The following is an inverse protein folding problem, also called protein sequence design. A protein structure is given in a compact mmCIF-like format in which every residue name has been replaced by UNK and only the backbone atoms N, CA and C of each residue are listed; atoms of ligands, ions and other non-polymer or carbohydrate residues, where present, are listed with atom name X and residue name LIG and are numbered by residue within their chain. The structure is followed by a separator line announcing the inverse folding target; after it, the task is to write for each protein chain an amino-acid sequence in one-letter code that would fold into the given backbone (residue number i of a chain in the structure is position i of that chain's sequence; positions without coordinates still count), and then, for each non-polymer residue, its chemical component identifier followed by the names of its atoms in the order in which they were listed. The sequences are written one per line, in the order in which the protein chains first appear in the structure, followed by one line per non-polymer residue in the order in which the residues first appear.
data_IF_551670026782
#
_entry.id   IF_551670026782
#
_cell.length_a   1.000
_cell.length_b   1.000
_cell.length_c   1.000
_cell.angle_alpha   90.00
_cell.angle_beta   90.00
_cell.angle_gamma   90.00
#
_symmetry.space_group_name_H-M   'P 1'
#
loop_
_entity.id
_entity.type
_entity.pdbx_description
1 polymer ?
#
# COMPACT_ATOMS: atom_id res chain seq x y z
N UNK A 1 -9.69 27.66 14.40
CA UNK A 1 -10.50 28.49 14.08
C UNK A 1 -10.24 29.57 12.65
N UNK A 2 -9.26 30.39 12.59
CA UNK A 2 -9.05 31.34 11.27
C UNK A 2 -8.75 30.38 10.20
N UNK A 3 -7.98 29.53 10.13
CA UNK A 3 -7.43 28.65 8.84
C UNK A 3 -8.82 27.75 8.31
N UNK A 4 -9.60 27.33 9.13
CA UNK A 4 -10.80 26.73 8.90
C UNK A 4 -11.63 27.57 8.33
N UNK A 5 -11.94 29.01 8.59
CA UNK A 5 -12.97 29.82 8.12
C UNK A 5 -12.09 29.68 6.81
N UNK A 6 -10.81 30.57 6.46
CA UNK A 6 -9.90 30.82 5.26
C UNK A 6 -10.47 29.31 4.07
N UNK A 7 -10.01 28.11 4.40
CA UNK A 7 -10.52 27.03 3.91
C UNK A 7 -12.04 27.01 3.33
N UNK A 8 -13.05 27.26 4.43
CA UNK A 8 -14.23 26.95 3.87
C UNK A 8 -14.91 28.34 2.84
N UNK A 9 -14.14 29.73 3.36
CA UNK A 9 -14.21 31.05 1.74
C UNK A 9 -13.23 30.59 1.00
N UNK A 10 -12.72 29.99 0.71
CA UNK A 10 -12.01 29.27 -0.63
C UNK A 10 -12.72 28.01 -1.28
N UNK A 11 -13.35 27.15 -0.35
CA UNK A 11 -14.63 26.56 -1.10
C UNK A 11 -15.24 26.91 -1.36
N UNK A 12 -16.08 27.76 -0.90
CA UNK A 12 -17.73 28.58 -1.22
C UNK A 12 -17.14 29.50 -2.61
N UNK A 13 -16.03 30.05 -3.02
CA UNK A 13 -15.11 30.25 -3.85
C UNK A 13 -15.57 32.20 -3.32
N UNK A 14 -15.33 32.51 -2.23
CA UNK A 14 -15.55 33.97 -1.78
C UNK A 14 -14.09 34.29 -2.02
N UNK A 15 -13.03 33.28 -1.52
CA UNK A 15 -11.41 33.75 -1.58
C UNK A 15 -10.90 32.84 -2.57
N UNK A 16 -10.18 33.72 -3.64
CA UNK A 16 -9.09 33.40 -4.32
C UNK A 16 -7.71 32.78 -3.65
N UNK A 17 -6.90 31.86 -4.84
CA UNK A 17 -5.38 30.93 -4.37
C UNK A 17 -4.71 32.25 -3.32
N UNK A 18 -4.49 33.17 -4.09
CA UNK A 18 -3.72 34.35 -3.13
C UNK A 18 -4.80 34.89 -1.46
N UNK A 19 -5.71 34.32 -1.40
CA UNK A 19 -6.43 34.92 -0.21
C UNK A 19 -7.33 35.86 -0.12
N UNK A 20 -7.39 36.47 -1.44
CA UNK A 20 -7.94 37.76 -1.48
C UNK A 20 -9.59 37.17 -1.98
N UNK A 21 -10.60 38.54 -1.63
CA UNK A 21 -11.83 38.13 -2.15
C UNK A 21 -12.12 38.39 -3.42
N UNK A 22 -13.37 37.12 -4.27
CA UNK A 22 -13.90 37.37 -5.27
C UNK A 22 -14.50 38.23 -5.59
N UNK A 23 -15.57 38.36 -6.87
CA UNK A 23 -16.32 39.05 -6.78
C UNK A 23 -17.70 38.27 -6.47
N UNK A 24 -17.28 36.92 -6.67
CA UNK A 24 -18.58 36.14 -5.60
C UNK A 24 -18.52 36.36 -4.21
N UNK A 25 -17.35 36.09 -3.47
CA UNK A 25 -17.01 37.03 -2.14
C UNK A 25 -17.41 38.11 -1.80
N UNK A 26 -17.28 38.88 -2.80
CA UNK A 26 -17.83 40.37 -2.78
C UNK A 26 -19.70 40.32 -2.51
N UNK A 27 -19.71 39.91 -3.72
CA UNK A 27 -21.22 39.45 -3.40
C UNK A 27 -22.23 39.32 -2.02
N UNK A 28 -20.95 38.09 -1.74
CA UNK A 28 -21.97 36.92 -0.59
C UNK A 28 -21.63 38.12 0.75
N UNK A 29 -20.48 39.32 0.74
CA UNK A 29 -20.61 39.91 2.24
C UNK A 29 -21.67 40.52 1.93
N UNK A 30 -22.06 41.19 0.80
CA UNK A 30 -23.50 42.18 0.50
C UNK A 30 -24.56 41.84 1.14
N UNK A 31 -24.78 40.27 1.21
CA UNK A 31 -26.10 39.80 1.71
C UNK A 31 -26.14 40.01 3.21
N UNK A 32 -25.07 40.07 3.74
CA UNK A 32 -24.92 40.09 5.48
C UNK A 32 -25.47 39.29 6.04
N UNK A 33 -25.69 37.88 5.45
CA UNK A 33 -25.88 36.60 6.31
C UNK A 33 -24.88 35.95 6.56
N UNK A 34 -24.68 34.48 7.50
CA UNK A 34 -23.49 33.75 7.34
C UNK A 34 -23.05 33.20 5.96
N UNK A 35 -21.78 33.08 5.51
CA UNK A 35 -21.08 33.31 4.08
C UNK A 35 -21.64 31.75 3.36
N UNK A 36 -21.92 30.70 4.10
CA UNK A 36 -22.49 29.46 3.67
C UNK A 36 -23.90 29.68 3.16
N UNK A 37 -24.79 30.70 3.80
CA UNK A 37 -26.03 31.02 3.61
C UNK A 37 -26.28 32.22 2.27
N UNK A 38 -25.38 33.44 2.32
CA UNK A 38 -24.86 34.22 1.26
C UNK A 38 -25.00 33.13 -0.16
N UNK A 39 -23.78 32.33 -0.17
CA UNK A 39 -23.12 31.46 -1.52
C UNK A 39 -24.43 30.75 -1.56
N UNK A 40 -25.34 29.94 -1.09
CA UNK A 40 -26.49 29.18 -1.50
C UNK A 40 -27.65 30.50 -2.55
N UNK A 41 -27.67 31.53 -1.75
CA UNK A 41 -28.86 32.06 -2.02
C UNK A 41 -28.40 32.84 -3.33
N UNK A 42 -27.00 33.57 -3.59
CA UNK A 42 -26.86 33.51 -4.74
C UNK A 42 -26.88 33.14 -6.13
N UNK A 43 -26.06 31.34 -5.54
CA UNK A 43 -26.51 30.35 -7.00
C UNK A 43 -28.15 29.69 -6.90
N UNK A 44 -28.87 30.30 -5.84
CA UNK A 44 -29.77 29.42 -5.95
C UNK A 44 -30.92 30.81 -7.07
N UNK A 45 -30.29 31.89 -7.02
CA UNK A 45 -31.26 32.96 -7.82
C UNK A 45 -30.54 32.49 -9.16
N UNK A 46 -29.37 31.61 -9.72
CA UNK A 46 -28.90 31.81 -11.02
C UNK A 46 -29.70 30.48 -11.48
N UNK A 47 -30.49 29.63 -10.41
CA UNK A 47 -30.70 28.58 -10.80
C UNK A 47 -32.46 28.22 -10.84
N UNK A 48 -32.98 29.58 -10.40
CA UNK A 48 -34.80 30.26 -10.17
C UNK A 48 -35.47 29.18 -9.08
N UNK A 49 -34.28 28.95 -7.87
CA UNK A 49 -35.12 27.91 -7.09
C UNK A 49 -34.95 28.72 -5.61
N UNK A 50 -34.99 30.39 -5.44
CA UNK A 50 -34.40 31.37 -4.57
C UNK A 50 -35.51 31.46 -3.61
N UNK A 51 -36.89 31.02 -3.79
CA UNK A 51 -38.00 30.99 -3.11
C UNK A 51 -37.40 29.99 -1.79
N UNK A 52 -37.66 28.93 -2.08
CA UNK A 52 -36.79 27.24 -1.62
C UNK A 52 -35.38 27.46 -0.91
N UNK A 53 -34.67 28.56 -1.61
CA UNK A 53 -33.66 29.00 -0.57
C UNK A 53 -33.86 29.85 0.61
N UNK A 54 -34.82 30.49 0.28
CA UNK A 54 -35.36 31.58 1.37
C UNK A 54 -35.59 30.74 2.58
N UNK A 55 -36.82 29.52 2.32
CA UNK A 55 -37.46 28.99 3.13
C UNK A 55 -36.18 27.90 3.88
N UNK A 56 -35.50 27.44 2.98
CA UNK A 56 -34.11 26.57 3.55
C UNK A 56 -33.78 27.76 4.36
N UNK A 57 -32.71 28.72 3.98
CA UNK A 57 -31.83 29.76 4.99
C UNK A 57 -32.86 29.86 6.29
N UNK A 58 -34.99 30.11 6.56
CA UNK A 58 -34.99 30.13 7.39
C UNK A 58 -34.35 28.85 8.39
N UNK A 59 -34.90 27.58 8.01
CA UNK A 59 -35.15 26.17 8.83
C UNK A 59 -33.75 25.92 9.08
N UNK A 60 -32.58 26.76 8.60
CA UNK A 60 -31.15 26.75 9.03
C UNK A 60 -30.68 27.32 10.31
N UNK A 61 -31.31 28.98 10.10
CA UNK A 61 -30.96 29.64 11.39
C UNK A 61 -31.97 30.11 12.24
N UNK A 62 -33.28 29.08 12.65
CA UNK A 62 -34.11 29.41 13.37
C UNK A 62 -34.11 28.09 14.05
N UNK A 63 -34.40 28.06 14.97
CA UNK A 63 -34.32 26.46 15.56
C UNK A 63 -35.40 25.61 14.90
N UNK A 64 -35.28 24.60 15.16
CA UNK A 64 -36.02 23.03 14.20
C UNK A 64 -37.42 23.35 15.00
N UNK A 65 -38.61 23.74 14.08
CA UNK A 65 -39.77 23.70 14.13
C UNK A 65 -40.22 22.21 14.68
N UNK A 66 -39.75 20.53 14.33
CA UNK A 66 -40.08 20.00 14.69
C UNK A 66 -39.62 19.20 16.21
N UNK A 67 -40.40 18.59 17.05
CA UNK A 67 -39.76 18.12 18.30
C UNK A 67 -40.42 16.58 18.36
N UNK A 68 -39.28 16.03 18.43
CA UNK A 68 -39.26 14.59 19.30
C UNK A 68 -40.01 14.26 20.57
N UNK A 69 -40.38 12.86 20.81
CA UNK A 69 -40.45 12.85 22.31
C UNK A 69 -39.42 12.24 22.84
N UNK A 70 -38.79 11.36 21.80
CA UNK A 70 -37.04 10.93 22.29
C UNK A 70 -36.56 11.78 20.97
N UNK A 71 -35.62 12.21 21.43
CA UNK A 71 -34.34 13.15 20.26
C UNK A 71 -33.93 12.23 19.47
N UNK A 72 -33.78 11.03 19.62
CA UNK A 72 -33.23 9.68 19.02
C UNK A 72 -34.27 9.43 18.16
N UNK A 73 -35.90 9.81 18.37
CA UNK A 73 -36.57 9.72 17.07
C UNK A 73 -37.21 11.15 15.67
N UNK A 74 -36.14 12.03 16.46
CA UNK A 74 -36.09 13.06 15.71
C UNK A 74 -35.53 12.74 14.16
N UNK A 75 -36.60 13.47 12.78
CA UNK A 75 -36.17 12.59 11.57
C UNK A 75 -35.28 13.85 10.85
N UNK A 76 -33.99 13.33 10.52
CA UNK A 76 -32.82 14.16 9.85
C UNK A 76 -33.50 14.66 8.67
N UNK A 77 -34.70 14.41 7.75
CA UNK A 77 -34.87 15.01 6.38
C UNK A 77 -35.25 16.78 6.84
N UNK A 78 -34.64 16.91 6.05
CA UNK A 78 -34.89 18.93 5.89
C UNK A 78 -36.11 19.31 5.09
N UNK A 79 -36.42 18.26 4.44
CA UNK A 79 -37.35 18.10 3.60
C UNK A 79 -38.79 18.28 4.53
N UNK A 80 -39.25 17.46 5.40
CA UNK A 80 -40.10 17.48 6.59
C UNK A 80 -40.30 18.44 6.74
N UNK A 81 -39.34 19.33 7.21
CA UNK A 81 -39.16 20.88 7.97
C UNK A 81 -40.03 22.14 6.88
N UNK A 82 -39.41 21.70 5.55
CA UNK A 82 -39.45 22.71 4.29
C UNK A 82 -41.55 22.39 4.18
N UNK A 83 -41.83 21.68 4.11
CA UNK A 83 -43.09 21.01 4.06
C UNK A 83 -43.79 21.69 5.11
N UNK A 84 -43.40 21.37 6.39
CA UNK A 84 -44.25 22.14 7.39
C UNK A 84 -44.27 23.39 7.63
N UNK A 85 -43.11 24.30 7.00
CA UNK A 85 -42.95 25.36 6.69
C UNK A 85 -44.24 26.22 5.53
N UNK A 86 -43.89 25.51 4.78
CA UNK A 86 -45.12 25.90 3.38
C UNK A 86 -46.46 25.55 3.47
N UNK A 87 -46.72 24.39 4.37
CA UNK A 87 -47.90 23.94 3.85
C UNK A 87 -48.59 24.29 5.79
N UNK A 88 -47.98 24.34 6.45
CA UNK A 88 -48.79 24.82 7.26
C UNK A 88 -49.56 23.94 9.02
N UNK A 89 -49.94 22.74 8.26
CA UNK A 89 -50.19 21.71 8.90
C UNK A 89 -50.29 20.37 8.63
N UNK A 90 -48.99 19.33 8.15
CA UNK A 90 -49.26 18.09 7.25
C UNK A 90 -49.57 16.89 8.50
N UNK A 91 -49.14 15.86 8.43
CA UNK A 91 -49.82 14.46 9.20
C UNK A 91 -47.83 14.28 9.36
N UNK A 92 -47.56 14.80 10.62
CA UNK A 92 -46.24 14.47 10.66
C UNK A 92 -46.16 12.71 10.99
N UNK A 93 -44.49 12.17 10.78
CA UNK A 93 -45.13 10.76 11.59
C UNK A 93 -44.97 10.58 12.98
N UNK A 94 -45.41 9.54 13.15
CA UNK A 94 -46.11 9.08 14.50
C UNK A 94 -44.83 9.50 15.38
N UNK A 95 -44.89 9.98 16.91
CA UNK A 95 -44.15 10.48 17.45
C UNK A 95 -43.52 11.81 17.42
N UNK A 96 -44.00 12.74 16.39
CA UNK A 96 -43.33 14.11 15.94
C UNK A 96 -44.41 14.82 16.25
N UNK A 97 -44.04 15.84 16.53
CA UNK A 97 -44.85 17.53 17.12
C UNK A 97 -44.22 18.58 16.21
N UNK A 98 -45.13 19.77 15.98
CA UNK A 98 -45.01 21.06 15.34
C UNK A 98 -44.42 22.01 17.16
N UNK A 99 -43.72 22.56 17.10
CA UNK A 99 -43.60 24.00 17.70
C UNK A 99 -43.85 24.76 16.68
N UNK A 100 -45.61 25.33 16.92
CA UNK A 100 -46.13 26.77 16.42
C UNK A 100 -45.40 28.32 16.07
N UNK A 101 -44.61 28.03 17.72
CA UNK A 101 -44.36 29.21 17.65
C UNK A 101 -42.88 29.16 17.23
N UNK A 102 -41.94 28.19 16.82
CA UNK A 102 -40.80 27.95 16.28
C UNK A 102 -41.30 28.15 14.75
N UNK A 103 -42.17 27.56 14.28
CA UNK A 103 -42.36 27.67 12.67
C UNK A 103 -43.08 29.07 12.37
N UNK A 104 -43.19 29.68 13.29
CA UNK A 104 -44.02 31.08 12.73
C UNK A 104 -42.84 31.77 12.61
N UNK A 105 -41.73 31.28 13.37
CA UNK A 105 -40.36 32.55 13.31
C UNK A 105 -39.41 31.96 11.76
N UNK A 106 -39.66 31.06 11.33
CA UNK A 106 -39.29 30.38 10.39
C UNK A 106 -39.93 31.13 9.51
N UNK A 107 -41.41 31.40 9.53
CA UNK A 107 -41.98 31.86 7.92
C UNK A 107 -41.61 33.75 8.20
N UNK A 108 -41.73 34.04 9.81
CA UNK A 108 -41.23 35.55 9.34
C UNK A 108 -39.74 35.67 8.49
N UNK A 109 -38.72 34.98 8.98
CA UNK A 109 -37.81 34.82 8.58
C UNK A 109 -37.64 34.66 6.94
N UNK A 110 -38.08 33.57 6.36
CA UNK A 110 -38.43 33.10 5.20
C UNK A 110 -39.15 34.52 4.09
N UNK A 111 -40.01 34.79 5.11
CA UNK A 111 -40.63 36.11 4.18
C UNK A 111 -39.92 37.41 4.00
N UNK A 112 -39.08 37.77 5.38
CA UNK A 112 -38.44 38.86 5.27
C UNK A 112 -36.98 38.67 4.26
N UNK A 113 -36.32 37.46 3.90
CA UNK A 113 -35.72 37.41 3.12
C UNK A 113 -35.86 37.12 1.70
N UNK A 114 -36.99 36.50 1.52
CA UNK A 114 -37.97 36.66 0.08
C UNK A 114 -37.82 38.66 -0.35
N UNK A 115 -38.77 39.46 0.72
CA UNK A 115 -39.01 40.98 0.45
C UNK A 115 -37.61 41.50 0.43
N UNK A 116 -35.99 41.03 0.76
CA UNK A 116 -35.03 41.38 0.90
C UNK A 116 -34.34 41.53 -0.48
N UNK A 117 -34.94 40.25 -0.92
CA UNK A 117 -34.18 39.40 -2.29
C UNK A 117 -35.10 39.74 -3.10
N UNK A 118 -36.13 40.48 -3.29
CA UNK A 118 -37.16 40.79 -4.49
C UNK A 118 -37.41 39.54 -5.21
N UNK A 119 -37.60 38.40 -4.50
CA UNK A 119 -38.65 37.03 -5.06
C UNK A 119 -39.59 37.23 -5.74
N UNK A 120 -39.58 36.76 -7.12
CA UNK A 120 -40.71 36.58 -8.17
C UNK A 120 -41.54 36.33 -8.09
N UNK A 121 -42.95 36.12 -8.11
CA UNK A 121 -44.14 34.49 -7.96
C UNK A 121 -43.58 33.48 -9.15
N UNK A 122 -43.30 33.29 -9.64
CA UNK A 122 -42.87 32.39 -11.04
C UNK A 122 -41.39 31.79 -10.19
N UNK A 123 -40.97 32.06 -8.94
CA UNK A 123 -39.45 31.62 -8.08
C UNK A 123 -40.54 30.60 -6.81
N UNK A 124 -41.74 30.41 -7.13
CA UNK A 124 -42.65 29.18 -5.90
C UNK A 124 -43.01 28.23 -6.18
N UNK A 125 -42.99 27.63 -7.33
CA UNK A 125 -43.09 25.83 -7.62
C UNK A 125 -41.67 25.44 -8.37
N UNK A 126 -40.73 25.28 -7.99
CA UNK A 126 -39.81 24.11 -8.78
C UNK A 126 -40.52 22.99 -9.72
N UNK A 127 -40.12 22.75 -10.48
CA UNK A 127 -40.85 21.15 -10.91
C UNK A 127 -40.22 20.08 -9.93
N UNK A 128 -39.32 19.99 -9.30
CA UNK A 128 -38.80 18.89 -8.23
C UNK A 128 -38.09 19.89 -7.08
N UNK A 129 -38.95 19.72 -5.75
CA UNK A 129 -38.72 20.87 -4.75
C UNK A 129 -37.66 19.76 -4.35
N UNK A 130 -37.75 18.45 -4.12
CA UNK A 130 -36.75 17.57 -3.53
C UNK A 130 -35.20 17.60 -4.05
N UNK A 131 -35.29 17.24 -5.27
CA UNK A 131 -33.72 17.52 -6.21
C UNK A 131 -33.49 19.16 -6.06
N UNK A 132 -34.13 20.16 -5.79
CA UNK A 132 -33.45 21.20 -5.84
C UNK A 132 -33.39 21.50 -4.16
N UNK A 133 -34.20 20.94 -3.05
CA UNK A 133 -33.31 21.04 -1.92
C UNK A 133 -32.19 20.48 -1.62
N UNK A 134 -31.89 19.43 -2.12
CA UNK A 134 -30.45 18.70 -1.50
C UNK A 134 -29.39 19.15 -2.68
N UNK A 135 -29.57 19.84 -3.80
CA UNK A 135 -28.69 20.88 -4.11
C UNK A 135 -28.25 21.97 -3.31
N UNK A 136 -29.13 22.67 -3.15
CA UNK A 136 -29.25 23.24 -2.43
C UNK A 136 -28.71 23.40 -0.89
N UNK A 137 -29.23 22.38 0.13
CA UNK A 137 -27.73 21.93 0.71
C UNK A 137 -26.40 21.48 0.62
N UNK A 138 -26.59 21.00 -0.65
CA UNK A 138 -24.85 20.58 -1.38
C UNK A 138 -24.31 22.12 -1.09
N UNK A 139 -25.46 22.59 -1.57
CA UNK A 139 -23.99 24.41 -2.49
C UNK A 139 -24.05 25.26 -0.68
N UNK A 140 -24.67 24.99 0.30
CA UNK A 140 -24.35 25.18 1.84
C UNK A 140 -23.14 24.55 2.34
N UNK A 141 -23.45 23.34 2.22
CA UNK A 141 -22.75 22.26 2.83
C UNK A 141 -21.46 21.50 1.76
N UNK A 142 -20.51 21.68 1.01
CA UNK A 142 -19.67 21.33 -0.13
C UNK A 142 -18.97 20.15 0.74
N UNK A 143 -18.35 20.26 1.76
CA UNK A 143 -17.84 19.74 2.51
C UNK A 143 -18.65 18.51 3.36
N UNK A 144 -19.87 19.02 3.21
CA UNK A 144 -20.72 17.94 3.93
C UNK A 144 -21.51 17.29 3.30
N UNK A 145 -21.10 16.90 1.80
CA UNK A 145 -21.98 15.79 0.78
C UNK A 145 -20.68 14.31 1.38
N UNK A 146 -22.46 13.74 1.61
CA UNK A 146 -21.90 12.14 2.23
C UNK A 146 -22.28 11.36 1.04
N UNK A 147 -21.61 10.08 1.32
CA UNK A 147 -22.24 8.64 0.33
C UNK A 147 -22.34 8.07 1.81
N UNK A 148 -23.33 6.68 1.23
CA UNK A 148 -23.33 5.63 1.98
C UNK A 148 -22.49 4.73 1.35
N UNK A 149 -22.32 3.86 3.32
CA UNK A 149 -20.33 2.93 2.64
C UNK A 149 -21.36 1.50 2.91
N UNK A 150 -20.66 0.78 1.71
CA UNK A 150 -21.76 -0.44 1.98
C UNK A 150 -21.64 -1.51 2.28
N UNK A 151 -22.62 -2.03 2.64
CA UNK A 151 -22.95 -2.89 4.17
C UNK A 151 -22.93 -2.75 5.74
N UNK A 152 -23.06 -1.36 5.54
CA UNK A 152 -22.99 -0.61 6.86
C UNK A 152 -23.70 0.13 7.19
N UNK A 153 -25.33 0.00 7.34
CA UNK A 153 -26.12 0.69 7.62
C UNK A 153 -26.49 1.67 6.96
N UNK A 154 -26.96 2.85 7.94
CA UNK A 154 -27.23 4.26 7.85
C UNK A 154 -25.95 4.66 8.23
N UNK A 155 -24.85 4.54 7.75
CA UNK A 155 -23.25 4.64 7.68
C UNK A 155 -22.91 5.69 6.66
N UNK A 156 -22.48 6.78 6.48
CA UNK A 156 -21.56 7.48 5.34
C UNK A 156 -19.99 7.96 5.57
N UNK A 157 -19.37 8.09 4.67
CA UNK A 157 -18.11 8.72 4.24
C UNK A 157 -19.02 10.18 3.75
N UNK A 158 -17.92 10.92 4.37
CA UNK A 158 -18.41 12.68 4.20
C UNK A 158 -17.37 12.97 3.05
N UNK A 159 -17.07 13.92 2.44
CA UNK A 159 -16.21 14.31 1.35
C UNK A 159 -14.79 14.48 2.03
N UNK A 160 -15.05 15.53 2.96
CA UNK A 160 -13.50 14.97 3.79
C UNK A 160 -13.22 14.22 4.36
N UNK A 161 -13.68 12.69 4.46
CA UNK A 161 -13.01 11.83 4.94
C UNK A 161 -13.32 11.18 5.83
N UNK A 162 -14.27 12.42 6.63
CA UNK A 162 -14.56 11.90 8.21
C UNK A 162 -15.99 10.72 7.80
N UNK A 163 -16.14 9.43 8.87
CA UNK A 163 -17.26 9.04 8.89
C UNK A 163 -18.46 9.84 9.48
N UNK A 164 -19.68 9.30 8.95
CA UNK A 164 -20.84 9.96 9.71
C UNK A 164 -22.34 9.12 9.68
N UNK A 165 -23.35 8.91 10.76
CA UNK A 165 -24.16 8.21 10.62
C UNK A 165 -25.62 8.94 11.43
N UNK A 166 -26.32 8.33 10.79
CA UNK A 166 -27.84 8.62 10.86
C UNK A 166 -28.17 8.40 12.39
N UNK A 167 -28.71 8.69 12.80
CA UNK A 167 -29.36 7.87 14.74
C UNK A 167 -30.46 7.44 14.31
N UNK A 168 -31.14 7.64 13.50
CA UNK A 168 -32.64 7.38 13.04
C UNK A 168 -32.38 6.49 11.91
N UNK A 169 -32.30 5.05 12.19
CA UNK A 169 -32.79 3.69 11.29
C UNK A 169 -33.55 4.13 9.99
N UNK A 170 -34.94 4.37 10.54
CA UNK A 170 -35.88 4.31 10.33
C UNK A 170 -36.20 5.17 9.84
N UNK A 171 -35.85 6.71 9.68
CA UNK A 171 -35.93 7.94 8.20
C UNK A 171 -35.64 7.55 6.78
N UNK A 172 -36.43 7.65 5.89
CA UNK A 172 -36.17 7.17 4.74
C UNK A 172 -34.69 7.86 4.02
N UNK A 173 -34.05 8.96 4.42
CA UNK A 173 -32.68 9.16 4.31
C UNK A 173 -31.65 8.29 4.66
N UNK A 174 -32.22 7.20 5.20
CA UNK A 174 -31.35 5.93 5.37
C UNK A 174 -30.91 4.93 4.71
N UNK A 175 -32.02 4.96 3.50
CA UNK A 175 -31.83 4.40 1.89
C UNK A 175 -31.20 4.88 1.30
N UNK A 176 -31.12 6.16 1.17
CA UNK A 176 -30.54 6.89 0.25
C UNK A 176 -29.18 6.31 0.44
N UNK A 177 -28.54 6.82 -0.95
CA UNK A 177 -26.80 6.61 -1.40
C UNK A 177 -25.83 8.14 -0.97
N UNK A 178 -27.08 8.86 -1.23
CA UNK A 178 -26.31 10.19 -1.07
C UNK A 178 -26.69 11.67 -0.81
N UNK A 179 -26.39 11.98 0.12
CA UNK A 179 -27.03 12.73 0.97
C UNK A 179 -25.56 14.32 1.38
N UNK A 180 -26.84 15.27 1.22
CA UNK A 180 -26.17 16.77 1.84
C UNK A 180 -26.60 16.67 3.22
N UNK A 181 -25.43 17.16 4.30
CA UNK A 181 -25.73 16.95 5.79
C UNK A 181 -25.40 18.55 5.64
N UNK A 182 -26.74 19.43 6.10
CA UNK A 182 -26.79 20.46 6.82
C UNK A 182 -26.48 20.98 8.43
N UNK A 183 -26.66 19.89 9.17
CA UNK A 183 -26.43 19.97 10.68
C UNK A 183 -25.78 18.66 11.02
N UNK A 184 -24.66 18.10 11.72
CA UNK A 184 -23.74 17.34 12.12
C UNK A 184 -23.40 17.73 14.12
N UNK A 185 -23.36 16.92 14.45
CA UNK A 185 -22.21 16.50 15.55
C UNK A 185 -21.09 15.38 15.50
N UNK A 186 -19.75 16.86 15.53
CA UNK A 186 -18.72 16.15 15.35
C UNK A 186 -18.00 15.77 16.39
N UNK A 187 -18.50 15.44 17.59
CA UNK A 187 -17.72 15.33 19.19
C UNK A 187 -17.26 13.89 19.15
N UNK A 188 -18.41 13.11 18.15
CA UNK A 188 -17.64 11.50 18.50
C UNK A 188 -16.72 11.41 17.78
N UNK A 189 -16.29 9.79 17.30
CA UNK A 189 -15.16 9.06 16.14
C UNK A 189 -16.00 8.78 14.97
N UNK A 190 -17.36 8.88 14.57
CA UNK A 190 -18.12 9.35 13.42
C UNK A 190 -19.19 10.36 13.89
N UNK A 191 -19.64 11.30 13.27
CA UNK A 191 -20.36 12.45 12.65
C UNK A 191 -21.93 11.40 12.76
N UNK A 192 -22.59 12.50 14.03
CA UNK A 192 -23.82 12.42 13.83
C UNK A 192 -24.78 13.35 12.92
N UNK A 193 -25.59 13.07 11.95
CA UNK A 193 -25.92 13.25 11.14
C UNK A 193 -27.36 13.93 11.43
N UNK A 194 -27.78 15.45 12.16
CA UNK A 194 -28.51 15.97 12.47
C UNK A 194 -29.96 16.23 11.75
N UNK A 195 -29.68 17.32 10.56
CA UNK A 195 -30.20 17.56 9.49
C UNK A 195 -29.56 17.09 8.10
N UNK A 196 -30.38 16.31 7.32
CA UNK A 196 -29.82 16.35 5.64
C UNK A 196 -30.90 16.23 4.35
N UNK A 197 -30.61 16.53 3.45
CA UNK A 197 -31.60 16.17 2.28
C UNK A 197 -30.75 14.94 1.52
N UNK A 198 -31.75 14.50 0.79
CA UNK A 198 -31.28 13.67 -0.34
C UNK A 198 -30.51 13.94 -1.52
N UNK A 199 -29.40 13.31 -2.12
CA UNK A 199 -28.96 14.24 -3.19
C UNK A 199 -28.74 12.93 -4.07
N UNK A 200 -28.32 13.34 -5.32
CA UNK A 200 -27.91 12.32 -6.56
C UNK A 200 -27.03 12.98 -6.99
N UNK A 201 -25.93 11.50 -7.59
CA UNK A 201 -24.76 11.52 -7.88
C UNK A 201 -24.35 12.65 -9.14
N UNK A 202 -25.74 12.60 -9.87
CA UNK A 202 -26.14 13.54 -11.09
C UNK A 202 -25.67 15.13 -10.22
N UNK A 203 -26.34 15.66 -10.17
CA UNK A 203 -26.31 16.87 -9.10
C UNK A 203 -24.94 17.14 -8.10
N UNK A 204 -24.20 16.15 -7.57
CA UNK A 204 -22.59 16.08 -7.06
C UNK A 204 -21.69 16.78 -8.26
N UNK A 205 -22.27 15.97 -9.55
CA UNK A 205 -21.17 15.60 -10.98
C UNK A 205 -21.40 17.52 -11.38
N UNK A 206 -22.65 18.05 -11.60
CA UNK A 206 -22.98 19.00 -12.24
C UNK A 206 -22.73 20.25 -10.77
N UNK A 207 -22.71 20.10 -10.23
CA UNK A 207 -22.40 21.01 -8.89
C UNK A 207 -20.86 20.93 -9.14
N UNK A 208 -20.68 20.32 -8.91
CA UNK A 208 -18.56 19.97 -8.46
C UNK A 208 -17.93 19.53 -9.55
N UNK A 209 -17.92 19.57 -10.50
CA UNK A 209 -17.48 19.17 -12.10
C UNK A 209 -15.69 19.52 -11.77
N UNK A 210 -15.36 20.65 -11.33
CA UNK A 210 -14.40 21.00 -11.14
C UNK A 210 -13.46 20.82 -10.00
N UNK A 211 -14.22 20.13 -9.55
CA UNK A 211 -13.62 19.51 -8.31
C UNK A 211 -13.11 18.22 -7.98
N UNK A 212 -14.07 17.12 -9.27
CA UNK A 212 -14.28 15.86 -9.25
C UNK A 212 -12.60 15.65 -9.85
N UNK A 213 -11.87 14.67 -9.18
CA UNK A 213 -10.48 14.66 -9.62
C UNK A 213 -10.46 13.08 -10.02
N UNK A 214 -9.20 12.93 -11.32
CA UNK A 214 -9.23 11.89 -11.51
C UNK A 214 -7.49 11.16 -11.08
N UNK A 215 -7.92 10.19 -10.47
CA UNK A 215 -6.21 10.08 -10.16
C UNK A 215 -5.86 8.23 -10.44
N UNK A 216 -5.17 7.78 -11.45
CA UNK A 216 -4.10 6.76 -11.48
C UNK A 216 -3.50 6.52 -10.52
N UNK A 217 -3.57 4.92 -10.32
CA UNK A 217 -2.76 4.27 -9.20
C UNK A 217 -2.39 2.86 -10.01
N UNK A 218 -1.14 2.60 -9.86
CA UNK A 218 -0.31 1.76 -10.32
C UNK A 218 0.13 0.85 -8.98
N UNK A 219 0.22 -0.38 -8.67
CA UNK A 219 0.86 -1.01 -7.71
C UNK A 219 0.84 -2.22 -8.01
N UNK A 220 1.70 -2.59 -7.21
CA UNK A 220 1.92 -4.36 -7.59
C UNK A 220 1.20 -5.01 -6.16
N UNK A 221 0.38 -5.78 -6.77
CA UNK A 221 -0.22 -6.50 -4.97
C UNK A 221 0.69 -7.29 -4.49
N UNK A 222 0.85 -7.15 -3.05
CA UNK A 222 2.13 -8.04 -2.10
C UNK A 222 1.56 -9.33 -1.85
N UNK A 223 0.05 -9.43 -2.16
CA UNK A 223 0.10 -10.99 -2.44
C UNK A 223 0.17 -11.85 -3.13
N UNK A 224 -0.92 -11.12 -4.79
CA UNK A 224 -0.53 -11.90 -6.14
C UNK A 224 0.94 -12.07 -6.41
N UNK A 225 1.50 -10.64 -6.30
CA UNK A 225 2.72 -9.89 -6.78
C UNK A 225 2.48 -9.48 -8.78
N UNK A 226 1.09 -9.61 -8.58
CA UNK A 226 0.86 -9.09 -9.89
C UNK A 226 0.36 -7.19 -10.23
N UNK A 227 1.19 -6.72 -11.34
CA UNK A 227 0.66 -5.11 -11.34
C UNK A 227 -1.14 -5.09 -11.76
N UNK A 228 -1.57 -3.82 -10.84
CA UNK A 228 -2.86 -3.02 -10.65
C UNK A 228 -2.66 -2.16 -10.97
N UNK A 229 -3.24 -2.07 -12.22
CA UNK A 229 -3.61 -0.27 -12.27
C UNK A 229 -4.92 -0.25 -11.96
N UNK A 230 -5.23 1.11 -11.36
CA UNK A 230 -7.02 1.57 -10.73
C UNK A 230 -6.73 2.89 -11.26
N UNK A 231 -7.94 3.38 -12.02
CA UNK A 231 -8.29 4.70 -12.02
C UNK A 231 -9.66 5.03 -11.14
N UNK A 232 -9.27 6.06 -10.47
CA UNK A 232 -10.36 6.68 -9.31
C UNK A 232 -11.01 7.78 -9.86
N UNK A 233 -12.03 7.71 -9.96
CA UNK A 233 -12.80 9.10 -10.41
C UNK A 233 -13.34 9.99 -8.56
N UNK A 234 -12.93 10.64 -8.27
CA UNK A 234 -12.43 10.85 -6.34
C UNK A 234 -13.42 12.38 -6.44
N UNK A 235 -14.36 12.53 -5.53
CA UNK A 235 -14.74 14.10 -4.72
C UNK A 235 -14.43 14.03 -3.54
N UNK A 236 -13.61 14.88 -3.11
CA UNK A 236 -12.37 14.77 -1.97
C UNK A 236 -12.42 13.25 -2.21
N UNK A 237 -12.63 12.94 -0.77
CA UNK A 237 -12.55 11.41 -0.42
C UNK A 237 -13.05 10.59 -0.63
N UNK A 238 -14.22 10.59 -1.11
CA UNK A 238 -15.58 9.62 -2.11
C UNK A 238 -14.80 9.21 -2.78
N UNK A 239 -14.35 8.14 -3.19
CA UNK A 239 -14.40 7.67 -4.79
C UNK A 239 -16.11 7.46 -5.08
N UNK A 240 -15.81 7.98 -6.54
CA UNK A 240 -16.93 8.21 -7.32
C UNK A 240 -17.57 6.78 -8.04
N UNK A 241 -16.06 6.51 -8.81
CA UNK A 241 -16.19 5.67 -9.81
C UNK A 241 -14.53 5.29 -10.02
N UNK A 242 -14.50 3.53 -9.46
CA UNK A 242 -13.18 2.84 -9.66
C UNK A 242 -13.42 2.09 -10.81
N UNK A 243 -12.13 1.94 -11.66
CA UNK A 243 -12.41 1.36 -13.10
C UNK A 243 -10.81 0.75 -13.13
N UNK A 244 -10.73 -0.56 -13.20
CA UNK A 244 -9.34 -1.43 -13.56
C UNK A 244 -8.83 -0.41 -14.73
N UNK A 245 -7.01 -0.32 -14.62
CA UNK A 245 -6.64 0.37 -16.34
C UNK A 245 -6.37 -0.69 -16.67
N UNK A 246 -6.31 -0.56 -18.01
CA UNK A 246 -6.26 -1.99 -19.07
C UNK A 246 -4.89 -1.69 -19.60
N UNK A 247 -4.53 -0.47 -19.62
CA UNK A 247 -3.10 0.03 -20.50
C UNK A 247 -1.93 0.35 -19.43
N UNK A 248 -2.08 -0.81 -18.86
CA UNK A 248 -0.31 -0.16 -17.44
C UNK A 248 0.85 -0.36 -18.29
N UNK A 249 1.57 0.74 -18.20
CA UNK A 249 2.52 1.32 -19.30
C UNK A 249 3.96 0.29 -18.32
N UNK A 250 5.37 -0.32 -19.56
CA UNK A 250 6.25 -0.96 -19.14
C UNK A 250 7.02 -0.44 -17.91
N UNK A 251 6.75 1.30 -17.59
CA UNK A 251 7.40 1.99 -16.67
C UNK A 251 6.52 1.86 -15.80
N UNK A 252 5.64 1.75 -15.35
CA UNK A 252 5.17 1.97 -14.40
C UNK A 252 5.00 0.21 -13.77
N UNK A 253 5.04 -0.47 -15.00
CA UNK A 253 5.11 -2.07 -14.30
C UNK A 253 6.17 -2.02 -13.46
N UNK A 254 7.36 -1.52 -13.84
CA UNK A 254 8.74 -1.96 -13.89
C UNK A 254 8.70 -0.91 -12.62
N UNK A 255 8.58 0.07 -12.05
CA UNK A 255 8.65 0.89 -10.99
C UNK A 255 7.62 0.36 -9.64
N UNK A 256 6.26 -0.73 -10.25
CA UNK A 256 5.41 -0.65 -9.28
C UNK A 256 6.25 -2.32 -9.09
N UNK A 257 7.15 -3.33 -9.74
CA UNK A 257 7.40 -4.20 -9.55
C UNK A 257 8.73 -3.96 -8.63
N UNK A 258 9.51 -3.49 -8.54
CA UNK A 258 11.05 -2.65 -8.41
C UNK A 258 10.44 -2.44 -6.57
N UNK A 259 9.61 -1.37 -6.43
CA UNK A 259 8.99 -0.73 -5.14
C UNK A 259 8.23 -1.98 -4.33
N UNK A 260 7.63 -2.99 -4.92
CA UNK A 260 7.59 -4.36 -4.23
C UNK A 260 8.64 -5.23 -4.21
N UNK A 261 9.55 -5.61 -4.67
CA UNK A 261 10.62 -5.75 -4.19
C UNK A 261 11.42 -5.32 -2.88
N UNK A 262 11.44 -4.24 -3.28
CA UNK A 262 12.51 -3.10 -2.24
C UNK A 262 11.38 -3.14 -0.73
N UNK A 263 10.03 -3.24 -0.71
CA UNK A 263 9.36 -2.82 0.49
C UNK A 263 9.60 -3.74 1.53
N UNK A 264 9.78 -5.28 1.31
CA UNK A 264 10.18 -6.49 1.55
C UNK A 264 11.11 -7.45 1.33
N UNK A 265 12.38 -6.54 1.07
CA UNK A 265 13.76 -7.16 0.87
C UNK A 265 14.15 -7.70 1.87
N UNK A 266 15.03 -8.81 2.13
CA UNK A 266 15.00 -9.47 0.88
C UNK A 266 14.02 -11.06 0.84
N UNK A 267 13.10 -11.12 1.62
CA UNK A 267 12.12 -11.88 1.53
C UNK A 267 10.89 -11.69 0.43
N UNK A 268 10.80 -10.76 -0.35
CA UNK A 268 10.31 -10.48 -1.49
C UNK A 268 10.79 -11.35 -2.67
N UNK A 269 12.54 -11.38 -2.59
CA UNK A 269 13.28 -12.38 -3.80
C UNK A 269 14.06 -13.16 -3.15
N UNK A 270 13.53 -14.13 -2.90
CA UNK A 270 14.00 -15.61 -1.95
C UNK A 270 15.05 -15.90 -3.35
N UNK A 271 16.30 -16.00 -2.77
CA UNK A 271 17.45 -16.34 -3.62
C UNK A 271 17.68 -18.07 -3.76
N UNK A 272 17.71 -18.54 -4.74
CA UNK A 272 17.47 -19.66 -4.96
C UNK A 272 18.87 -20.49 -4.57
N UNK A 273 18.86 -21.99 -4.85
CA UNK A 273 20.40 -22.11 -4.08
C UNK A 273 21.45 -22.20 -5.23
N UNK A 274 21.32 -21.95 -6.90
CA UNK A 274 21.92 -21.44 -7.35
C UNK A 274 22.49 -20.04 -7.38
N UNK A 275 21.72 -18.92 -7.03
CA UNK A 275 22.21 -17.50 -6.86
C UNK A 275 22.36 -17.20 -5.21
N UNK A 276 22.40 -18.07 -4.41
CA UNK A 276 22.71 -18.10 -3.23
C UNK A 276 24.55 -18.76 -3.19
N UNK A 277 24.62 -19.96 -4.23
CA UNK A 277 26.40 -20.09 -4.03
C UNK A 277 27.24 -18.75 -4.75
N UNK A 278 26.52 -18.58 -6.01
CA UNK A 278 27.18 -17.54 -6.60
C UNK A 278 27.78 -16.06 -6.21
N UNK A 279 26.63 -15.44 -5.14
CA UNK A 279 26.82 -14.54 -4.20
C UNK A 279 27.61 -15.09 -2.99
N UNK A 280 27.39 -16.00 -2.47
CA UNK A 280 28.53 -16.71 -1.75
C UNK A 280 29.84 -16.67 -2.29
N UNK A 281 30.36 -17.19 -3.43
CA UNK A 281 31.25 -16.93 -4.01
C UNK A 281 31.74 -15.75 -4.66
N UNK A 282 31.13 -14.43 -4.80
CA UNK A 282 31.34 -13.51 -5.03
C UNK A 282 31.50 -12.65 -3.82
N UNK A 283 30.68 -13.01 -2.99
CA UNK A 283 31.05 -12.36 -1.24
C UNK A 283 32.47 -12.83 -0.84
N UNK A 284 32.82 -13.87 -1.12
CA UNK A 284 34.30 -14.82 -0.87
C UNK A 284 34.99 -13.96 -1.80
N UNK A 285 35.41 -13.25 -3.28
CA UNK A 285 35.96 -12.95 -4.15
C UNK A 285 36.35 -11.29 -3.65
N UNK A 286 35.35 -10.81 -3.33
CA UNK A 286 35.53 -9.67 -2.80
C UNK A 286 35.92 -9.10 -1.63
N UNK A 287 35.78 -10.00 -0.56
CA UNK A 287 36.76 -9.95 0.57
C UNK A 287 38.81 -10.01 0.37
N UNK A 288 38.82 -10.32 -0.35
CA UNK A 288 40.20 -11.30 -0.82
C UNK A 288 40.76 -10.04 -1.90
N UNK A 289 39.65 -9.72 -2.99
CA UNK A 289 39.80 -9.12 -4.13
C UNK A 289 38.75 -7.90 -4.12
N UNK A 290 39.38 -6.79 -4.11
CA UNK A 290 37.88 -5.50 -3.58
C UNK A 290 37.97 -5.45 -4.86
N UNK A 291 38.22 -5.93 -6.04
CA UNK A 291 38.25 -5.32 -7.39
C UNK A 291 36.63 -5.85 -7.75
N UNK A 292 36.51 -7.37 -6.96
CA UNK A 292 34.87 -8.07 -7.23
C UNK A 292 33.88 -6.95 -6.63
N UNK A 293 32.46 -7.32 -6.81
CA UNK A 293 31.17 -6.02 -6.42
C UNK A 293 31.07 -6.54 -4.86
N UNK A 294 30.73 -5.81 -4.09
CA UNK A 294 30.12 -6.02 -2.59
C UNK A 294 28.36 -6.47 -2.96
N UNK A 295 28.25 -7.81 -2.50
CA UNK A 295 26.71 -8.32 -2.47
C UNK A 295 26.58 -8.79 -1.13
N UNK A 296 26.65 -7.78 -0.59
CA UNK A 296 25.96 -8.06 0.78
C UNK A 296 23.98 -7.27 0.44
N UNK A 297 23.28 -7.14 1.68
CA UNK A 297 21.71 -7.40 1.31
C UNK A 297 21.92 -5.74 0.94
N UNK A 298 22.64 -4.63 1.96
CA UNK A 298 22.85 -3.02 1.77
C UNK A 298 23.82 -2.37 0.52
N UNK A 299 24.55 -3.32 -0.28
CA UNK A 299 24.87 -3.04 -1.56
C UNK A 299 23.96 -3.72 -2.26
N UNK A 300 23.74 -4.61 -2.60
CA UNK A 300 22.55 -5.11 -3.82
C UNK A 300 21.25 -4.31 -3.48
N UNK A 301 20.46 -4.00 -2.89
CA UNK A 301 19.69 -3.07 -2.74
C UNK A 301 20.13 -1.67 -3.23
N UNK A 302 21.45 -0.96 -2.82
CA UNK A 302 21.72 0.00 -3.36
C UNK A 302 21.80 0.61 -4.58
N UNK A 303 22.50 -1.09 -5.41
CA UNK A 303 23.09 -1.13 -7.02
C UNK A 303 21.49 -1.47 -7.55
N UNK A 304 20.84 -1.55 -7.31
CA UNK A 304 19.26 -2.83 -7.65
C UNK A 304 19.13 -1.94 -8.80
N UNK A 305 19.35 -0.66 -9.52
CA UNK A 305 18.82 0.01 -11.13
C UNK A 305 20.12 -1.14 -11.65
N UNK A 306 21.24 -1.71 -11.47
CA UNK A 306 22.61 -2.42 -12.15
C UNK A 306 22.49 -3.65 -12.67
N UNK A 307 21.91 -4.77 -11.39
CA UNK A 307 21.86 -6.07 -11.55
C UNK A 307 19.78 -6.15 -11.35
N UNK A 308 19.24 -5.63 -10.89
CA UNK A 308 17.97 -6.33 -10.10
C UNK A 308 16.69 -4.95 -11.43
N UNK A 309 17.08 -4.04 -11.79
CA UNK A 309 15.91 -3.19 -12.77
C UNK A 309 16.01 -3.74 -14.29
N UNK A 310 17.12 -4.46 -14.60
CA UNK A 310 17.08 -5.00 -16.41
C UNK A 310 15.95 -6.19 -16.34
N UNK A 311 15.97 -7.16 -14.88
CA UNK A 311 15.17 -8.43 -14.63
C UNK A 311 13.97 -7.64 -14.75
N UNK A 312 13.30 -6.49 -13.86
CA UNK A 312 12.23 -5.79 -14.18
C UNK A 312 11.99 -5.76 -14.72
N UNK A 313 11.97 -4.81 -15.59
CA UNK A 313 11.63 -4.28 -17.24
C UNK A 313 11.53 -4.96 -18.14
N UNK A 314 12.00 -6.46 -17.94
CA UNK A 314 11.09 -8.12 -18.83
C UNK A 314 9.89 -8.54 -17.82
N UNK A 315 9.95 -8.30 -16.53
CA UNK A 315 9.00 -9.27 -15.96
C UNK A 315 7.52 -8.57 -15.80
N UNK A 316 6.29 -9.46 -15.78
CA UNK A 316 4.89 -8.97 -16.26
C UNK A 316 4.45 -9.12 -14.38
N UNK A 317 5.36 -9.80 -13.86
CA UNK A 317 4.61 -9.96 -11.94
C UNK A 317 6.24 -10.31 -11.36
N UNK A 318 6.32 -10.25 -9.94
CA UNK A 318 6.97 -10.21 -8.96
C UNK A 318 7.73 -12.50 -8.97
N UNK A 319 6.90 -12.85 -9.62
CA UNK A 319 6.93 -14.12 -9.46
C UNK A 319 7.76 -14.77 -11.06
N UNK A 320 7.86 -13.66 -11.97
CA UNK A 320 8.63 -13.74 -13.17
C UNK A 320 10.17 -13.48 -12.43
N UNK A 321 10.36 -12.48 -11.73
CA UNK A 321 11.49 -11.95 -10.87
C UNK A 321 12.09 -12.87 -11.03
N UNK A 322 11.35 -13.56 -9.67
CA UNK A 322 11.75 -14.92 -8.61
C UNK A 322 12.15 -15.67 -9.71
N UNK A 323 11.91 -16.08 -10.99
CA UNK A 323 11.82 -17.18 -11.90
C UNK A 323 13.58 -16.65 -12.70
N UNK A 324 13.96 -15.79 -12.51
CA UNK A 324 15.13 -14.94 -13.29
C UNK A 324 16.20 -15.51 -13.04
N UNK A 325 17.31 -15.64 -13.35
CA UNK A 325 18.72 -15.87 -13.30
C UNK A 325 19.26 -15.20 -12.66
N UNK A 326 19.15 -14.73 -11.33
CA UNK A 326 19.19 -13.56 -9.81
C UNK A 326 21.30 -14.54 -10.14
N UNK A 327 21.87 -15.39 -10.44
CA UNK A 327 22.98 -15.58 -10.13
C UNK A 327 23.58 -15.08 -11.40
N UNK A 328 23.19 -15.08 -12.06
CA UNK A 328 23.88 -14.47 -13.55
C UNK A 328 23.56 -12.54 -13.61
N UNK A 329 22.60 -12.61 -13.19
CA UNK A 329 22.27 -10.79 -12.66
C UNK A 329 23.39 -10.39 -12.06
N UNK A 330 23.53 -11.21 -10.65
CA UNK A 330 24.16 -10.46 -9.93
C UNK A 330 25.96 -10.47 -10.63
N UNK A 331 26.68 -10.85 -11.53
CA UNK A 331 27.50 -10.81 -12.61
C UNK A 331 27.38 -9.47 -13.45
N UNK A 332 26.56 -8.80 -13.27
CA UNK A 332 25.53 -8.11 -14.27
C UNK A 332 26.77 -6.88 -13.83
N UNK A 333 27.72 -5.89 -14.65
CA UNK A 333 28.51 -5.18 -13.88
C UNK A 333 29.74 -5.04 -13.60
N UNK A 334 29.91 -6.52 -13.29
CA UNK A 334 31.40 -6.77 -12.89
C UNK A 334 32.09 -6.90 -15.06
N UNK A 335 33.38 -6.63 -14.65
CA UNK A 335 34.09 -6.37 -15.51
C UNK A 335 34.40 -7.91 -16.35
N UNK A 336 34.35 -7.97 -17.64
CA UNK A 336 34.64 -9.20 -18.41
C UNK A 336 35.86 -10.53 -18.37
N UNK A 337 36.89 -9.29 -17.97
CA UNK A 337 38.48 -10.12 -17.74
C UNK A 337 37.82 -11.08 -16.19
N UNK A 338 37.71 -10.06 -14.97
CA UNK A 338 37.16 -10.56 -14.01
C UNK A 338 36.45 -11.59 -14.02
N UNK A 339 35.46 -11.41 -14.86
CA UNK A 339 34.05 -13.17 -14.84
C UNK A 339 34.75 -14.32 -15.31
N UNK A 340 36.19 -13.62 -16.18
CA UNK A 340 36.58 -14.62 -16.80
C UNK A 340 37.95 -15.60 -15.94
N UNK A 341 37.49 -15.03 -14.18
CA UNK A 341 38.94 -15.60 -13.82
C UNK A 341 37.92 -16.32 -12.42
N UNK A 342 36.47 -16.04 -12.32
CA UNK A 342 35.48 -16.12 -11.27
C UNK A 342 36.06 -18.03 -10.93
N UNK A 343 35.85 -18.80 -12.25
CA UNK A 343 35.65 -20.33 -11.99
C UNK A 343 37.32 -21.00 -11.52
N UNK A 344 37.88 -20.37 -11.79
CA UNK A 344 38.96 -20.25 -11.39
C UNK A 344 40.03 -19.89 -9.99
N UNK A 345 39.82 -18.95 -9.92
CA UNK A 345 40.07 -18.35 -8.38
C UNK A 345 38.86 -18.89 -7.36
N UNK A 346 37.55 -19.01 -7.69
CA UNK A 346 36.63 -19.71 -6.27
C UNK A 346 36.00 -20.60 -7.19
N UNK A 347 36.36 -22.17 -7.61
CA UNK A 347 35.76 -22.95 -8.20
C UNK A 347 34.75 -23.16 -7.44
N UNK A 348 33.57 -23.85 -8.20
CA UNK A 348 32.18 -24.37 -7.65
C UNK A 348 32.48 -26.27 -7.11
N UNK A 349 33.72 -26.93 -7.56
CA UNK A 349 34.14 -27.93 -7.10
C UNK A 349 35.15 -28.35 -7.04
N UNK A 350 36.03 -28.79 -5.86
CA UNK A 350 37.70 -29.84 -6.24
C UNK A 350 37.31 -30.81 -6.58
N UNK A 351 38.48 -30.96 -7.49
CA UNK A 351 38.78 -32.45 -7.80
C UNK A 351 39.91 -33.42 -6.80
N UNK A 352 39.55 -34.57 -5.77
CA UNK A 352 39.97 -34.61 -4.97
C UNK A 352 41.10 -35.81 -5.66
N UNK A 353 42.11 -36.32 -4.77
CA UNK A 353 42.80 -37.41 -5.16
C UNK A 353 42.36 -38.79 -5.64
N UNK A 354 40.87 -38.97 -5.35
CA UNK A 354 39.99 -39.84 -5.58
C UNK A 354 39.34 -39.97 -7.04
N UNK A 355 39.92 -38.55 -7.65
CA UNK A 355 38.98 -38.53 -8.58
C UNK A 355 37.68 -37.59 -8.61
N UNK A 356 37.02 -37.83 -7.41
CA UNK A 356 35.78 -37.38 -7.27
C UNK A 356 35.81 -35.38 -7.02
N UNK A 357 34.79 -35.14 -7.60
CA UNK A 357 34.64 -33.69 -7.71
C UNK A 357 33.47 -33.09 -6.31
N UNK A 358 34.35 -33.13 -5.32
CA UNK A 358 33.73 -32.15 -3.78
C UNK A 358 33.77 -31.24 -4.19
N UNK A 359 32.03 -30.22 -4.23
CA UNK A 359 31.66 -28.81 -3.78
C UNK A 359 32.79 -28.34 -2.67
N UNK A 360 32.85 -26.90 -3.13
CA UNK A 360 33.29 -25.97 -2.26
C UNK A 360 32.21 -25.18 -1.47
N UNK A 361 31.96 -25.04 -0.01
CA UNK A 361 30.95 -24.43 0.92
C UNK A 361 32.03 -22.71 0.87
N UNK A 362 31.19 -22.07 0.29
CA UNK A 362 31.34 -20.19 0.22
C UNK A 362 30.84 -19.41 1.42
N UNK A 363 29.93 -20.80 2.07
CA UNK A 363 28.91 -19.74 3.15
C UNK A 363 29.14 -18.77 4.23
N UNK A 364 31.12 -18.95 4.88
CA UNK A 364 31.52 -18.09 5.39
C UNK A 364 32.90 -18.01 4.28
N UNK A 365 32.85 -16.52 3.53
CA UNK A 365 33.81 -16.07 2.86
C UNK A 365 35.25 -15.84 3.59
N UNK A 366 35.49 -15.61 5.01
CA UNK A 366 36.69 -16.04 5.47
C UNK A 366 37.20 -17.82 5.55
N UNK A 367 36.38 -18.85 5.39
CA UNK A 367 36.84 -19.63 5.92
C UNK A 367 36.06 -20.65 4.87
N UNK A 368 36.47 -20.57 3.70
CA UNK A 368 35.94 -21.46 2.77
C UNK A 368 36.05 -23.32 2.95
N UNK A 369 35.18 -24.08 2.88
CA UNK A 369 35.22 -25.09 3.41
C UNK A 369 34.90 -26.56 2.27
N UNK A 370 35.78 -27.66 2.43
CA UNK A 370 35.78 -28.94 2.00
C UNK A 370 35.41 -29.70 2.78
N UNK A 371 34.06 -30.26 2.77
CA UNK A 371 33.67 -31.15 3.30
C UNK A 371 33.89 -32.64 2.52
N UNK A 372 34.85 -33.67 2.63
CA UNK A 372 35.31 -34.17 2.02
C UNK A 372 35.85 -35.68 2.97
N UNK A 373 35.10 -37.46 2.52
CA UNK A 373 35.36 -38.36 2.76
C UNK A 373 37.13 -38.29 3.57
N UNK A 374 37.70 -38.56 4.28
CA UNK A 374 39.00 -39.05 4.96
C UNK A 374 39.57 -39.93 3.55
N UNK A 375 39.22 -41.13 3.04
CA UNK A 375 39.58 -41.93 2.21
C UNK A 375 40.08 -41.17 1.17
N UNK A 376 39.41 -40.22 0.61
CA UNK A 376 39.24 -39.66 -0.61
C UNK A 376 40.82 -39.03 -0.83
N UNK A 377 41.45 -38.42 0.40
CA UNK A 377 42.18 -37.50 0.68
C UNK A 377 43.68 -37.91 0.76
N UNK A 378 43.27 -39.25 0.96
CA UNK A 378 44.94 -40.34 0.91
C UNK A 378 45.78 -40.17 -0.63
N UNK A 379 46.99 -40.16 -0.41
CA UNK A 379 48.03 -39.74 -1.45
C UNK A 379 47.84 -37.92 -1.01
N UNK A 380 47.31 -37.59 -0.59
CA UNK A 380 47.27 -35.47 -0.89
C UNK A 380 48.43 -35.68 0.30
N UNK A 381 49.78 -34.86 -0.37
CA UNK A 381 50.34 -34.14 0.74
C UNK A 381 50.54 -33.00 0.61
N UNK A 382 49.04 -32.21 0.12
CA UNK A 382 49.19 -30.44 0.32
C UNK A 382 47.45 -30.42 0.69
N UNK A 383 47.19 -29.72 1.51
CA UNK A 383 46.28 -29.03 1.67
C UNK A 383 45.35 -28.72 0.03
N UNK A 384 44.12 -28.32 -0.24
CA UNK A 384 43.83 -28.29 -1.51
C UNK A 384 43.24 -26.55 -1.12
N UNK A 385 43.38 -25.76 -1.97
CA UNK A 385 43.54 -24.32 -1.78
C UNK A 385 43.07 -23.92 -2.92
N UNK A 386 42.07 -22.82 -3.11
CA UNK A 386 41.54 -21.62 -3.37
C UNK A 386 42.01 -20.64 -3.81
N UNK A 387 41.92 -19.43 -4.68
CA UNK A 387 42.95 -18.45 -4.85
C UNK A 387 44.05 -18.49 -5.84
N UNK A 388 44.20 -19.15 -7.08
CA UNK A 388 44.87 -19.55 -7.22
C UNK A 388 46.24 -20.08 -6.09
N UNK A 389 45.73 -20.55 -5.25
CA UNK A 389 46.56 -21.56 -4.63
C UNK A 389 46.87 -20.71 -3.50
N UNK A 390 46.75 -19.32 -3.17
CA UNK A 390 46.93 -18.29 -2.14
C UNK A 390 46.15 -18.81 -0.43
N UNK A 391 45.06 -19.33 -0.94
CA UNK A 391 44.11 -19.72 0.67
C UNK A 391 43.74 -21.29 0.32
N UNK A 392 44.58 -22.17 1.50
CA UNK A 392 44.28 -23.55 1.92
C UNK A 392 42.55 -23.40 2.61
N UNK A 393 41.93 -24.24 2.45
CA UNK A 393 40.58 -24.29 2.58
C UNK A 393 40.78 -25.21 3.80
N UNK A 394 39.23 -24.58 4.80
CA UNK A 394 39.21 -25.83 5.80
C UNK A 394 38.88 -26.81 5.41
N UNK A 395 39.40 -28.09 5.74
CA UNK A 395 39.08 -29.50 5.83
C UNK A 395 38.04 -30.17 7.00
N UNK A 396 36.94 -30.04 6.36
CA UNK A 396 35.87 -31.00 7.45
C UNK A 396 36.08 -32.47 7.08
N UNK A 397 36.93 -33.41 7.65
CA UNK A 397 37.27 -34.85 7.62
C UNK A 397 35.81 -35.69 7.73
N UNK A 398 35.59 -36.19 6.81
CA UNK A 398 34.48 -37.27 7.14
C UNK A 398 34.88 -38.64 7.11
N UNK A 399 34.00 -39.43 8.10
CA UNK A 399 33.83 -41.18 8.00
C UNK A 399 33.07 -41.26 6.94
N UNK A 400 33.02 -42.67 6.97
CA UNK A 400 32.30 -43.16 5.18
C UNK A 400 31.12 -42.75 5.44
N UNK A 401 30.37 -42.81 6.64
CA UNK A 401 28.99 -42.56 6.54
C UNK A 401 28.53 -40.87 6.80
N UNK A 402 29.52 -40.35 6.18
CA UNK A 402 29.84 -38.37 6.03
C UNK A 402 29.40 -37.87 7.48
N UNK A 403 30.04 -38.50 8.81
CA UNK A 403 29.99 -37.74 10.16
C UNK A 403 31.48 -36.89 9.86
N UNK A 404 31.24 -35.62 10.53
CA UNK A 404 32.56 -34.91 10.84
C UNK A 404 33.35 -35.41 11.83
N UNK A 405 34.66 -36.01 11.67
CA UNK A 405 35.70 -36.20 12.23
C UNK A 405 36.81 -36.06 12.66
N UNK A 406 37.38 -34.61 12.27
CA UNK A 406 38.24 -33.74 12.07
C UNK A 406 38.26 -32.88 11.44
N UNK A 407 38.66 -31.61 11.52
CA UNK A 407 38.56 -30.12 11.24
C UNK A 407 40.32 -29.81 11.13
N UNK A 408 40.41 -29.66 10.35
CA UNK A 408 42.07 -29.30 9.90
C UNK A 408 41.74 -27.94 8.47
N UNK A 409 43.41 -26.88 8.86
CA UNK A 409 44.04 -26.16 7.75
C UNK A 409 45.03 -26.91 7.19
N UNK A 410 45.56 -27.56 8.04
CA UNK A 410 46.69 -28.22 7.74
C UNK A 410 46.98 -29.74 7.59
N UNK A 411 46.71 -30.31 6.21
CA UNK A 411 46.48 -31.83 6.19
C UNK A 411 47.45 -32.77 6.45
N UNK A 412 48.69 -31.88 5.90
CA UNK A 412 50.27 -32.39 6.14
C UNK A 412 50.61 -32.66 7.58
N UNK A 413 50.04 -31.37 8.65
CA UNK A 413 50.18 -31.64 9.97
C UNK A 413 49.06 -32.35 10.47
N UNK A 414 47.97 -32.94 10.11
CA UNK A 414 47.08 -34.02 10.45
C UNK A 414 47.34 -35.01 10.24
N UNK A 415 48.01 -35.46 9.16
CA UNK A 415 48.33 -36.72 8.49
C UNK A 415 49.75 -37.16 9.71
N UNK A 416 51.01 -36.15 9.97
CA UNK A 416 51.45 -36.99 10.72
C UNK A 416 51.38 -36.50 12.48
N UNK A 417 50.33 -35.73 12.66
CA UNK A 417 49.98 -36.22 14.29
C UNK A 417 48.61 -36.77 14.55
N UNK A 418 47.51 -36.24 13.96
CA UNK A 418 46.04 -36.87 14.76
C UNK A 418 45.49 -37.84 13.91
N UNK A 419 45.93 -38.43 12.90
CA UNK A 419 45.92 -39.62 11.89
C UNK A 419 45.74 -40.24 12.55
N UNK A 420 46.89 -41.04 13.46
CA UNK A 420 46.70 -42.21 14.24
C UNK A 420 45.71 -42.24 15.11
N UNK A 421 45.29 -41.47 16.07
CA UNK A 421 44.10 -41.81 17.16
C UNK A 421 42.41 -41.73 15.79
N UNK A 422 42.49 -40.78 14.84
CA UNK A 422 41.04 -41.10 14.30
C UNK A 422 41.25 -42.49 13.78
N UNK A 423 42.52 -43.17 13.17
CA UNK A 423 42.55 -44.29 12.36
C UNK A 423 42.52 -45.56 13.08
N UNK A 424 42.33 -45.40 14.57
CA UNK A 424 42.05 -46.46 15.78
C UNK A 424 40.52 -46.01 15.56
N UNK A 425 40.18 -45.27 16.07
CA UNK A 425 38.12 -44.96 16.26
C UNK A 425 37.96 -45.85 15.01
N UNK A 426 38.10 -45.12 13.60
CA UNK A 426 37.48 -45.54 12.39
C UNK A 426 37.27 -46.96 12.03
N UNK A 427 38.87 -47.25 12.63
CA UNK A 427 39.16 -48.99 12.20
C UNK A 427 37.84 -49.52 13.03
N UNK A 428 37.74 -49.36 14.19
CA UNK A 428 36.92 -50.07 15.21
C UNK A 428 35.37 -50.08 14.36
N UNK A 429 34.51 -48.36 14.01
CA UNK A 429 33.43 -48.35 13.91
C UNK A 429 33.41 -48.71 12.29
N UNK A 430 34.29 -49.07 11.35
CA UNK A 430 34.12 -49.31 10.02
C UNK A 430 35.11 -50.11 9.13
N UNK A 431 34.94 -51.25 9.88
CA UNK A 431 36.17 -52.49 9.67
C UNK A 431 36.23 -53.48 8.43
N UNK A 432 35.41 -52.41 7.43
CA UNK A 432 35.22 -53.21 5.97
C UNK A 432 35.72 -51.72 5.30
N UNK A 433 36.59 -50.73 5.86
CA UNK A 433 37.31 -50.04 4.71
C UNK A 433 38.87 -49.91 4.70
N UNK A 434 39.48 -49.43 3.93
CA UNK A 434 41.18 -49.58 4.16
C UNK A 434 41.31 -48.22 5.03
N UNK A 435 42.05 -48.76 5.95
CA UNK A 435 42.91 -47.53 7.09
C UNK A 435 44.09 -47.65 7.03
N UNK A 436 44.97 -47.24 6.27
CA UNK A 436 46.13 -47.52 6.09
C UNK A 436 47.79 -46.80 7.10
N UNK A 437 48.52 -47.23 7.62
CA UNK A 437 49.20 -46.86 8.65
C UNK A 437 50.16 -45.67 7.89
N UNK A 438 50.35 -45.48 7.12
CA UNK A 438 50.76 -44.33 5.82
C UNK A 438 49.62 -43.57 5.41
N UNK A 439 48.90 -42.61 5.28
CA UNK A 439 47.94 -42.02 4.49
C UNK A 439 48.46 -41.38 3.23
N UNK A 440 49.53 -41.03 3.20
CA UNK A 440 50.36 -40.28 2.46
C UNK A 440 50.87 -40.86 1.05
N UNK A 441 51.13 -42.43 1.56
CA UNK A 441 51.33 -43.05 -0.42
C UNK A 441 50.63 -43.85 -0.10
N UNK A 442 49.02 -43.75 -0.05
CA UNK A 442 48.12 -44.74 0.09
C UNK A 442 46.92 -44.52 -1.12
N UNK A 443 46.49 -45.31 -1.79
CA UNK A 443 45.53 -45.15 -3.06
C UNK A 443 44.15 -44.28 -2.34
N UNK A 444 44.04 -43.02 -2.88
CA UNK A 444 42.62 -42.60 -2.68
C UNK A 444 41.53 -43.36 -2.84
N UNK A 445 40.42 -43.69 -2.56
CA UNK A 445 39.40 -44.40 -2.60
C UNK A 445 37.95 -44.15 -2.54
N UNK A 446 37.09 -43.83 -3.17
CA UNK A 446 35.27 -43.38 -3.22
C UNK A 446 34.42 -45.02 -2.71
N UNK A 447 35.30 -46.31 -3.00
CA UNK A 447 34.64 -47.22 -2.53
C UNK A 447 34.86 -48.11 -1.57
N UNK A 448 33.85 -48.87 -1.04
CA UNK A 448 34.42 -49.33 0.32
C UNK A 448 34.70 -50.96 -0.65
N UNK A 449 35.82 -51.41 0.03
CA UNK A 449 36.17 -52.83 -0.09
C UNK A 449 35.29 -54.03 -1.24
N UNK A 450 35.27 -54.79 -2.14
CA UNK A 450 34.44 -55.48 -2.59
C UNK A 450 34.83 -56.75 -1.61
N UNK A 451 33.64 -57.35 -1.53
CA UNK A 451 34.15 -58.84 -0.69
C UNK A 451 35.16 -59.98 -1.12
N UNK A 452 35.58 -60.32 -0.52
CA UNK A 452 36.98 -61.24 -1.37
C UNK A 452 37.92 -60.91 -1.78
N UNK A 453 39.01 -60.72 -1.01
CA UNK A 453 40.09 -60.65 -1.29
C UNK A 453 41.35 -61.25 -0.02
#
# INVERSE_FOLDING_TARGET
AFAQARTLLTELGALDATGALTPHGSAMSALGVHPRMAHLLLLARERNVLSLACDLVAVLEERDPIRAVDARQLDPDVGLRIDALRSGRRVLPAGLTLDDGALARCRDTARALRDRLAVRHSDEHAPDDQAALGALVALAYPDRIARRRDGAGARYLLRNGSGAYLRDQGSSLAREEWLACAALDDSGRDATIHLAARLDINTVRELYTDQITRVRRVSADAETGRVRGVVVESFGAIALVERVADDITPDERTASLLALVMADWPQSLPMNEGATRMRQRLAFLHRHDGRWPDVSDAALLEHADTWLLPIVRTSRSLDDVRRADIGAALLDGVEWSLRATLDRMAPTHITVPSGSRVPVDYSDPAAPLLAVRLQELFGATATPSVLDGRLPLIIHLLSPAHRPVQVTRDLPGFWRTSYADVRKDLRGRYPRHSWPEDPTTAVPTHRARPRGS
#
